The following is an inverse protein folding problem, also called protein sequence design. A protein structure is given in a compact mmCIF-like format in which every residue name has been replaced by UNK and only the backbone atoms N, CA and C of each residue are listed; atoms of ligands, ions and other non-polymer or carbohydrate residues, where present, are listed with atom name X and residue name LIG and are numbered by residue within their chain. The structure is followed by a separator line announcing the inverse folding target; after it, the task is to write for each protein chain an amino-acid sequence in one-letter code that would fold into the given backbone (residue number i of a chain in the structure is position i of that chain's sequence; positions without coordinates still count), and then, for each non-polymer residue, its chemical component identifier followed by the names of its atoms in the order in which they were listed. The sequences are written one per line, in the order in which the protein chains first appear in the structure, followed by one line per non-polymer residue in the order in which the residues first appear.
data_IF_518220582775
#
_entry.id   IF_518220582775
#
_cell.length_a   1.000
_cell.length_b   1.000
_cell.length_c   1.000
_cell.angle_alpha   90.00
_cell.angle_beta   90.00
_cell.angle_gamma   90.00
#
_symmetry.space_group_name_H-M   'P 1'
#
loop_
_entity.id
_entity.type
_entity.pdbx_description
1 polymer ?
#
# COMPACT_ATOMS: atom_id res chain seq x y z
N UNK A 1 8.31 -11.43 0.97
CA UNK A 1 7.89 -12.98 0.88
C UNK A 1 9.18 -13.55 0.25
N UNK A 2 9.80 -14.69 1.61
CA UNK A 2 11.28 -15.28 1.13
C UNK A 2 10.89 -16.81 0.25
N UNK A 3 9.36 -17.51 -0.25
CA UNK A 3 8.99 -17.95 -0.53
C UNK A 3 7.82 -18.09 -1.78
N UNK A 4 8.24 -18.95 -3.02
CA UNK A 4 7.34 -18.74 -3.86
C UNK A 4 6.12 -19.82 -4.18
N UNK A 5 6.03 -20.59 -3.10
CA UNK A 5 4.86 -21.94 -2.89
C UNK A 5 4.20 -21.21 -1.55
N UNK A 6 2.88 -21.83 -1.99
CA UNK A 6 2.03 -21.45 -1.10
C UNK A 6 2.26 -22.17 0.45
N UNK A 7 2.25 -23.29 0.79
CA UNK A 7 2.56 -24.01 1.88
C UNK A 7 3.82 -23.12 2.80
N UNK A 8 4.95 -22.43 2.50
CA UNK A 8 6.13 -22.35 3.12
C UNK A 8 5.79 -21.13 3.01
N UNK A 9 4.82 -20.32 2.41
CA UNK A 9 4.49 -18.29 2.13
C UNK A 9 3.50 -18.25 3.27
N UNK A 10 2.73 -19.53 3.73
CA UNK A 10 1.47 -19.64 4.80
C UNK A 10 2.35 -19.62 6.07
N UNK A 11 2.98 -20.94 6.45
CA UNK A 11 3.63 -20.90 7.51
C UNK A 11 4.52 -19.67 7.89
N UNK A 12 5.23 -18.75 6.90
CA UNK A 12 5.72 -17.46 7.06
C UNK A 12 4.92 -16.51 7.87
N UNK A 13 3.65 -16.58 6.98
CA UNK A 13 2.69 -15.57 7.59
C UNK A 13 1.88 -15.83 9.34
N UNK A 14 1.92 -17.33 9.32
CA UNK A 14 1.60 -17.30 10.34
C UNK A 14 2.70 -17.55 11.91
N UNK A 15 3.79 -17.69 11.49
CA UNK A 15 5.37 -17.76 12.90
C UNK A 15 5.21 -15.57 12.81
N UNK A 16 4.37 -15.66 11.60
CA UNK A 16 4.64 -13.53 12.10
C UNK A 16 3.43 -13.24 13.17
N UNK A 17 2.33 -13.36 12.71
CA UNK A 17 1.20 -13.48 13.64
C UNK A 17 1.88 -14.44 15.27
N UNK A 18 1.94 -15.19 15.26
CA UNK A 18 2.43 -15.74 16.36
C UNK A 18 3.82 -15.01 17.24
N UNK A 19 4.60 -14.10 16.42
CA UNK A 19 5.67 -13.17 17.05
C UNK A 19 4.41 -11.76 17.26
N UNK A 20 3.36 -11.69 16.53
CA UNK A 20 2.95 -10.47 17.23
C UNK A 20 1.86 -10.84 18.75
N UNK A 21 1.36 -12.12 18.49
CA UNK A 21 0.62 -12.46 19.60
C UNK A 21 1.55 -12.59 20.72
N UNK A 22 2.64 -12.59 21.00
CA UNK A 22 4.12 -12.97 22.20
C UNK A 22 4.55 -11.07 22.31
N UNK A 23 4.48 -10.71 21.67
CA UNK A 23 5.16 -9.24 21.80
C UNK A 23 4.54 -8.37 22.34
N UNK A 24 4.95 -8.12 23.57
CA UNK A 24 4.10 -6.85 24.50
C UNK A 24 4.12 -5.58 24.02
N UNK A 25 5.29 -5.20 23.16
CA UNK A 25 5.86 -3.72 22.60
C UNK A 25 6.16 -3.94 21.35
N UNK A 26 5.50 -3.61 20.45
CA UNK A 26 5.22 -3.74 18.78
C UNK A 26 5.33 -2.21 18.57
N UNK A 27 6.73 -2.04 17.31
CA UNK A 27 7.42 -0.79 17.00
C UNK A 27 6.76 -1.00 15.47
N UNK A 28 6.11 -0.12 14.55
CA UNK A 28 5.33 -0.07 13.09
C UNK A 28 6.36 0.81 12.62
N UNK A 29 6.91 0.15 11.48
CA UNK A 29 8.08 1.55 10.42
C UNK A 29 7.14 1.96 9.34
N UNK A 30 6.88 3.28 9.36
CA UNK A 30 5.69 4.15 8.35
C UNK A 30 4.62 4.16 8.40
N UNK A 31 4.14 5.32 7.98
CA UNK A 31 2.66 6.33 8.19
C UNK A 31 2.05 6.03 7.35
N UNK A 32 2.37 4.88 6.28
CA UNK A 32 1.09 4.51 5.15
C UNK A 32 0.32 3.91 5.77
N UNK A 33 -0.62 3.34 4.92
CA UNK A 33 -1.93 3.32 4.91
C UNK A 33 -1.77 1.66 5.64
N UNK A 34 -1.08 0.64 5.31
CA UNK A 34 -0.41 -0.72 5.70
C UNK A 34 0.02 -0.37 7.64
N UNK A 35 0.85 1.01 7.95
CA UNK A 35 1.13 0.91 9.26
C UNK A 35 -0.22 1.73 10.16
N UNK A 36 -0.91 2.40 9.37
CA UNK A 36 -2.07 3.26 10.03
C UNK A 36 -2.81 1.96 10.36
N UNK A 37 -3.29 0.97 9.67
CA UNK A 37 -4.50 0.10 9.75
C UNK A 37 -3.65 -0.70 11.03
N UNK A 38 -2.89 -1.32 10.80
CA UNK A 38 -1.73 -2.69 11.61
C UNK A 38 -1.37 -1.62 12.95
N UNK A 39 -1.63 -0.32 13.23
CA UNK A 39 -1.66 0.40 14.28
C UNK A 39 -2.99 0.38 15.04
N UNK A 40 -4.09 0.74 14.31
CA UNK A 40 -5.27 0.30 15.04
C UNK A 40 -5.81 -0.87 15.23
N UNK A 41 -5.63 -1.68 14.25
CA UNK A 41 -5.94 -3.01 14.81
C UNK A 41 -5.51 -3.76 15.66
N UNK A 42 -4.33 -3.38 15.93
CA UNK A 42 -2.87 -3.96 17.29
C UNK A 42 -3.74 -3.61 18.30
N UNK A 43 -4.26 -2.21 18.54
CA UNK A 43 -4.89 -1.50 19.41
C UNK A 43 -6.22 -2.10 19.91
N UNK A 44 -6.97 -2.66 19.16
CA UNK A 44 -8.06 -3.12 19.50
C UNK A 44 -7.87 -4.35 19.62
N UNK A 45 -7.41 -5.35 19.42
CA UNK A 45 -7.35 -6.52 19.61
C UNK A 45 -6.69 -6.77 20.73
N UNK A 46 -5.39 -5.70 21.17
CA UNK A 46 -4.69 -5.84 22.24
C UNK A 46 -4.08 -4.82 23.11
N UNK A 47 -5.71 -4.24 23.19
CA UNK A 47 -5.18 -3.09 23.99
C UNK A 47 -4.26 -2.70 25.40
N UNK A 48 -4.00 -4.00 26.03
CA UNK A 48 -2.56 -3.84 26.78
C UNK A 48 -1.23 -3.45 25.86
N UNK A 49 -1.14 -3.88 24.89
CA UNK A 49 0.14 -3.95 24.21
C UNK A 49 0.43 -2.56 23.94
N UNK A 50 2.07 -1.82 24.29
CA UNK A 50 2.52 -0.86 23.76
C UNK A 50 2.90 -0.67 22.44
N UNK A 51 2.11 0.43 21.26
CA UNK A 51 2.24 0.18 20.01
C UNK A 51 2.93 0.99 19.49
N UNK A 52 3.85 1.66 19.02
CA UNK A 52 4.76 2.74 18.53
C UNK A 52 4.91 2.86 16.74
N UNK A 53 4.18 3.62 16.41
CA UNK A 53 4.40 4.05 14.61
C UNK A 53 5.48 5.20 14.74
N UNK A 54 6.56 4.77 13.86
CA UNK A 54 7.68 5.73 13.70
C UNK A 54 7.76 6.11 12.34
N UNK A 55 7.66 7.42 11.91
CA UNK A 55 7.19 7.86 10.69
C UNK A 55 8.35 9.43 9.82
N UNK A 56 8.92 8.87 8.67
CA UNK A 56 10.15 9.46 8.17
C UNK A 56 9.83 11.09 8.05
N UNK A 57 8.30 11.43 7.91
CA UNK A 57 7.86 12.73 7.67
C UNK A 57 6.60 12.90 8.78
N UNK A 58 6.87 14.40 8.62
CA UNK A 58 5.91 15.17 9.72
C UNK A 58 4.43 14.72 9.90
N UNK A 59 3.78 13.92 8.62
CA UNK A 59 2.67 14.06 7.88
C UNK A 59 2.28 12.49 7.82
N UNK A 60 1.18 11.83 8.49
CA UNK A 60 1.00 10.49 7.78
C UNK A 60 0.16 10.45 6.88
N UNK A 61 0.09 9.61 5.73
CA UNK A 61 -0.51 9.42 4.71
C UNK A 61 -0.25 10.71 3.56
N UNK A 62 1.26 10.66 3.61
CA UNK A 62 1.64 12.13 2.64
C UNK A 62 0.78 12.34 1.42
N UNK A 63 0.54 11.66 1.03
CA UNK A 63 -0.06 11.26 -0.57
C UNK A 63 -1.68 11.98 -0.16
N UNK A 64 -2.02 12.11 0.63
CA UNK A 64 -3.72 12.67 0.83
C UNK A 64 -3.38 13.99 1.49
N UNK A 65 -4.44 14.84 1.38
CA UNK A 65 -4.54 15.77 2.19
C UNK A 65 -4.58 15.67 3.84
N UNK A 66 -4.10 16.95 4.74
CA UNK A 66 -3.98 17.05 5.66
C UNK A 66 -4.39 16.29 6.47
N UNK A 67 -6.14 16.67 6.50
CA UNK A 67 -7.09 16.36 7.13
C UNK A 67 -7.19 14.58 7.33
N UNK A 68 -6.59 14.13 6.81
CA UNK A 68 -6.26 12.42 7.12
C UNK A 68 -5.53 12.54 7.90
N UNK A 69 -4.53 13.30 7.98
CA UNK A 69 -3.37 12.85 9.36
C UNK A 69 -3.96 13.19 10.33
N UNK A 70 -4.83 14.31 10.70
CA UNK A 70 -5.41 15.28 11.29
C UNK A 70 -6.87 13.72 12.14
N UNK A 71 -7.42 12.87 11.27
CA UNK A 71 -8.51 12.07 11.28
C UNK A 71 -7.54 10.77 11.83
N UNK A 72 -6.17 10.74 11.61
CA UNK A 72 -5.88 9.41 12.25
C UNK A 72 -4.92 9.88 13.66
N UNK A 73 -4.46 11.24 13.41
CA UNK A 73 -3.63 11.49 14.87
C UNK A 73 -4.72 11.30 15.89
N UNK A 74 -5.84 12.04 15.77
CA UNK A 74 -7.44 12.14 16.58
C UNK A 74 -7.47 10.22 16.98
N UNK A 75 -7.50 9.08 16.19
CA UNK A 75 -7.83 8.16 16.34
C UNK A 75 -6.49 7.28 17.25
N UNK A 76 -5.43 7.91 16.82
CA UNK A 76 -4.09 6.83 17.88
C UNK A 76 -4.35 7.53 18.70
N UNK A 77 -4.20 8.99 19.24
CA UNK A 77 -4.83 9.38 20.73
C UNK A 77 -5.46 8.65 21.47
N UNK A 78 -7.24 8.85 20.72
CA UNK A 78 -7.92 7.77 21.54
C UNK A 78 -7.79 5.80 21.79
N UNK A 79 -7.03 5.52 20.58
CA UNK A 79 -6.64 4.27 21.18
C UNK A 79 -5.08 4.01 21.70
N UNK A 80 -4.15 4.95 22.27
CA UNK A 80 -3.14 5.09 22.74
C UNK A 80 -1.72 4.48 22.12
N UNK A 81 -2.26 4.53 20.49
CA UNK A 81 -1.01 4.33 19.86
C UNK A 81 0.61 5.90 19.90
N UNK A 82 1.64 5.36 20.25
CA UNK A 82 2.55 6.63 20.17
C UNK A 82 2.97 6.92 18.64
N UNK A 83 3.20 8.26 18.42
CA UNK A 83 3.71 8.39 17.22
C UNK A 83 4.74 9.44 16.96
N UNK A 84 5.67 8.92 16.42
CA UNK A 84 6.98 9.52 16.04
C UNK A 84 6.91 10.22 15.12
N UNK A 85 6.79 11.22 14.65
CA UNK A 85 7.14 11.49 13.09
C UNK A 85 8.72 12.37 12.89
N UNK A 86 8.59 12.59 11.87
CA UNK A 86 10.20 13.91 11.76
C UNK A 86 11.11 12.95 11.53
N UNK A 87 11.04 11.47 11.62
CA UNK A 87 12.72 10.92 11.69
C UNK A 87 12.29 9.56 11.37
N UNK A 88 13.89 9.04 10.56
CA UNK A 88 13.63 7.82 10.07
C UNK A 88 14.19 6.77 11.14
N UNK A 89 13.79 5.44 10.76
CA UNK A 89 13.87 4.50 10.92
C UNK A 89 15.05 3.88 10.55
N UNK A 90 15.79 3.34 10.92
CA UNK A 90 17.07 2.45 10.48
C UNK A 90 16.68 0.73 10.72
N UNK A 91 16.49 0.23 9.85
CA UNK A 91 15.50 -1.35 9.58
C UNK A 91 17.44 -1.75 9.84
N UNK A 92 17.35 -3.05 10.38
CA UNK A 92 18.09 -4.40 10.87
C UNK A 92 18.26 -5.19 9.64
N UNK A 93 19.37 -5.63 9.26
CA UNK A 93 19.10 -6.31 7.69
C UNK A 93 18.66 -7.78 8.20
N UNK A 94 18.91 -8.14 9.28
CA UNK A 94 18.64 -9.63 10.05
C UNK A 94 17.34 -9.87 10.76
N UNK A 95 16.72 -8.59 11.29
CA UNK A 95 15.96 -8.86 12.82
C UNK A 95 14.60 -7.87 12.42
N UNK A 96 13.60 -8.37 13.12
CA UNK A 96 12.49 -7.68 13.65
C UNK A 96 12.33 -7.51 15.23
N UNK A 97 13.49 -7.77 15.73
CA UNK A 97 13.58 -7.68 17.24
C UNK A 97 14.53 -6.93 17.50
N UNK A 98 14.44 -5.84 18.98
CA UNK A 98 15.67 -5.66 19.36
C UNK A 98 15.56 -4.04 19.44
N UNK A 99 16.24 -3.33 19.47
CA UNK A 99 16.76 -1.83 19.28
C UNK A 99 16.69 -0.97 18.07
N UNK A 100 15.54 -0.35 17.45
CA UNK A 100 15.80 0.66 16.51
C UNK A 100 15.86 1.74 16.61
N UNK A 101 17.38 2.07 15.92
CA UNK A 101 17.49 3.22 15.89
C UNK A 101 16.89 4.36 15.20
N UNK A 102 16.70 5.45 15.16
CA UNK A 102 16.35 6.30 14.52
C UNK A 102 17.53 7.60 14.25
N UNK A 103 17.30 8.32 12.92
CA UNK A 103 18.04 9.29 12.17
C UNK A 103 18.53 10.03 13.43
N UNK A 104 17.58 10.81 13.93
CA UNK A 104 18.21 11.78 15.28
C UNK A 104 18.03 11.27 16.68
N UNK A 105 19.45 9.98 16.47
CA UNK A 105 19.76 9.62 17.78
C UNK A 105 19.36 8.61 18.57
N UNK A 106 17.67 9.03 18.87
CA UNK A 106 16.99 8.36 19.58
C UNK A 106 17.14 6.98 19.33
N UNK A 107 16.59 5.95 20.67
CA UNK A 107 16.61 4.13 20.44
C UNK A 107 15.66 3.76 21.30
N UNK A 108 14.62 2.96 20.09
CA UNK A 108 13.38 2.34 20.70
C UNK A 108 13.37 0.99 21.03
N UNK A 109 13.35 0.35 22.33
CA UNK A 109 13.32 -1.40 22.26
C UNK A 109 12.40 -1.41 21.91
N UNK A 110 11.58 -2.51 21.19
CA UNK A 110 10.53 -3.30 21.20
C UNK A 110 10.79 -4.86 20.97
N UNK A 111 9.79 -5.73 21.69
CA UNK A 111 9.72 -7.25 21.11
C UNK A 111 9.48 -7.29 20.19
N UNK A 112 8.95 -6.30 19.26
CA UNK A 112 9.23 -6.39 17.50
C UNK A 112 8.85 -5.16 16.80
N UNK A 113 9.50 -5.06 15.87
CA UNK A 113 9.70 -4.14 14.64
C UNK A 113 9.25 -4.82 13.19
N UNK A 114 7.84 -3.81 12.78
CA UNK A 114 7.16 -4.22 11.88
C UNK A 114 7.06 -3.30 10.63
N UNK A 115 8.37 -3.57 9.48
CA UNK A 115 7.97 -2.68 8.62
C UNK A 115 6.98 -2.77 7.81
N UNK A 116 6.69 -1.36 7.73
CA UNK A 116 5.24 -1.15 6.58
C UNK A 116 5.93 0.45 6.36
N UNK A 117 7.36 0.22 5.48
CA UNK A 117 7.69 1.39 4.36
C UNK A 117 7.29 0.75 3.14
N UNK A 118 7.29 1.69 2.34
CA UNK A 118 6.64 1.58 0.80
C UNK A 118 7.53 0.67 0.13
N UNK A 119 6.80 0.09 -1.38
CA UNK A 119 7.21 -1.01 -2.05
C UNK A 119 8.22 -1.07 -2.94
N UNK A 120 9.18 -1.73 -3.26
CA UNK A 120 10.02 -1.95 -4.42
C UNK A 120 9.05 -2.64 -5.29
N UNK A 121 9.44 -2.03 -6.56
CA UNK A 121 8.88 -2.47 -7.58
C UNK A 121 9.36 -3.98 -7.63
N UNK A 122 8.79 -4.79 -8.30
CA UNK A 122 9.24 -6.22 -8.57
C UNK A 122 9.49 -6.16 -10.36
N UNK A 123 10.10 -5.40 -11.19
CA UNK A 123 10.85 -5.40 -12.29
C UNK A 123 12.12 -5.65 -12.83
N UNK A 124 12.65 -6.19 -11.84
CA UNK A 124 14.16 -6.84 -11.89
C UNK A 124 14.24 -7.15 -13.27
N UNK A 125 13.30 -7.90 -14.02
CA UNK A 125 13.65 -8.36 -15.45
C UNK A 125 14.21 -7.30 -16.24
N UNK A 126 13.62 -6.01 -16.04
CA UNK A 126 14.07 -4.82 -17.31
C UNK A 126 15.32 -4.46 -17.36
N UNK A 127 15.98 -4.69 -15.89
CA UNK A 127 17.27 -4.75 -16.27
C UNK A 127 18.45 -5.70 -17.70
N UNK A 128 17.59 -6.51 -17.87
CA UNK A 128 18.02 -7.47 -19.15
C UNK A 128 17.42 -7.29 -20.65
N UNK A 129 17.28 -5.71 -20.60
CA UNK A 129 16.64 -5.06 -21.68
C UNK A 129 17.32 -3.62 -21.71
N UNK A 130 18.14 -3.47 -23.22
CA UNK A 130 18.63 -2.61 -23.32
C UNK A 130 17.51 -1.47 -24.41
N UNK A 131 17.83 -0.39 -23.42
CA UNK A 131 16.83 1.07 -23.97
C UNK A 131 17.52 1.03 -25.40
N UNK A 132 16.67 1.51 -26.15
CA UNK A 132 16.66 1.94 -28.01
C UNK A 132 17.00 3.29 -28.04
N UNK A 133 16.97 4.20 -26.82
CA UNK A 133 17.01 5.67 -26.98
C UNK A 133 18.20 5.86 -25.80
N UNK A 134 18.40 7.19 -25.57
CA UNK A 134 19.04 7.62 -24.06
C UNK A 134 18.24 8.01 -22.87
N UNK A 135 16.78 7.76 -23.00
CA UNK A 135 15.40 7.69 -22.57
C UNK A 135 15.77 5.95 -21.40
N UNK A 136 16.18 5.91 -19.85
CA UNK A 136 16.24 4.78 -19.41
C UNK A 136 14.48 4.30 -19.40
N UNK A 137 14.17 3.33 -19.42
CA UNK A 137 13.27 2.38 -19.26
C UNK A 137 12.50 2.15 -17.83
N UNK A 138 13.35 2.46 -16.97
CA UNK A 138 13.14 2.59 -15.42
C UNK A 138 12.84 4.80 -15.30
N UNK A 139 12.06 4.59 -14.34
CA UNK A 139 12.30 5.72 -14.01
C UNK A 139 13.80 6.16 -12.82
N UNK A 140 14.59 6.77 -13.17
CA UNK A 140 15.69 7.00 -11.89
C UNK A 140 15.38 7.60 -10.44
N UNK A 141 14.07 8.29 -10.45
CA UNK A 141 13.73 8.53 -9.49
C UNK A 141 13.08 7.48 -8.06
N UNK A 142 12.26 6.69 -8.67
CA UNK A 142 11.25 6.22 -8.03
C UNK A 142 11.22 4.24 -8.67
N UNK A 143 12.12 4.04 -9.61
CA UNK A 143 12.00 2.73 -9.77
C UNK A 143 11.25 1.98 -10.97
N UNK A 144 10.17 2.61 -11.02
CA UNK A 144 9.32 2.33 -12.00
C UNK A 144 9.34 2.29 -13.51
N UNK A 145 8.77 1.41 -14.08
CA UNK A 145 8.85 1.56 -16.10
C UNK A 145 8.54 2.56 -15.94
N UNK A 146 8.75 3.08 -16.92
CA UNK A 146 7.99 4.37 -17.87
C UNK A 146 7.29 4.28 -18.69
N UNK A 147 5.91 4.80 -18.61
CA UNK A 147 4.93 3.79 -19.46
C UNK A 147 4.11 4.74 -20.46
N UNK A 148 3.55 4.80 -21.00
CA UNK A 148 2.62 5.99 -21.84
C UNK A 148 1.26 6.04 -21.37
N UNK A 149 0.35 6.53 -21.78
CA UNK A 149 -1.04 7.04 -20.68
C UNK A 149 -1.63 5.66 -21.36
N UNK A 150 -0.90 4.81 -22.94
CA UNK A 150 -2.04 4.07 -23.48
C UNK A 150 -1.38 2.68 -22.83
N UNK A 151 -0.02 2.75 -21.70
CA UNK A 151 0.26 1.23 -20.44
C UNK A 151 1.48 0.91 -21.20
N UNK A 152 1.58 0.97 -22.36
CA UNK A 152 3.10 0.43 -23.56
C UNK A 152 4.16 1.01 -22.46
N UNK A 153 5.34 0.37 -22.78
CA UNK A 153 6.47 0.65 -22.58
C UNK A 153 6.74 2.14 -23.20
N UNK A 154 7.36 3.08 -22.81
CA UNK A 154 7.95 3.90 -22.93
C UNK A 154 8.46 4.45 -24.43
N UNK A 155 9.26 3.33 -24.05
CA UNK A 155 10.38 3.09 -25.14
C UNK A 155 10.34 2.32 -26.73
N UNK A 156 10.44 2.90 -27.55
CA UNK A 156 9.87 2.48 -29.10
C UNK A 156 10.36 1.05 -29.20
N UNK A 157 11.46 0.45 -28.96
CA UNK A 157 11.69 -0.76 -29.39
C UNK A 157 10.92 -2.14 -28.36
N UNK A 158 9.90 -1.37 -27.29
CA UNK A 158 9.48 -2.32 -26.91
C UNK A 158 8.04 -1.96 -26.55
N UNK A 159 7.17 -1.71 -27.92
CA UNK A 159 6.01 -0.86 -28.13
C UNK A 159 4.89 -2.01 -28.08
N UNK A 160 5.49 -3.14 -27.88
CA UNK A 160 4.05 -4.44 -27.88
C UNK A 160 4.46 -5.20 -26.11
N UNK A 161 4.75 -4.03 -25.47
CA UNK A 161 4.91 -4.65 -24.19
C UNK A 161 4.42 -3.64 -22.95
N UNK A 162 3.63 -3.54 -21.87
CA UNK A 162 2.93 -3.04 -20.80
C UNK A 162 3.19 -3.35 -19.80
N UNK A 163 3.03 -2.10 -19.31
CA UNK A 163 2.97 -2.49 -17.70
C UNK A 163 2.18 -1.69 -16.80
N UNK A 164 1.57 -2.55 -15.90
CA UNK A 164 0.53 -2.13 -14.97
C UNK A 164 0.54 -2.35 -13.95
N UNK A 165 -0.04 -1.74 -12.97
CA UNK A 165 -0.14 -1.89 -11.28
C UNK A 165 1.02 -1.25 -10.67
N UNK A 166 2.21 -1.96 -9.41
CA UNK A 166 2.84 -1.37 -8.65
C UNK A 166 3.93 -1.28 -9.45
N UNK A 167 4.12 -2.02 -10.63
CA UNK A 167 5.59 -1.77 -11.07
C UNK A 167 5.78 -0.26 -12.57
N UNK A 168 4.45 0.07 -12.49
CA UNK A 168 4.26 1.13 -13.90
C UNK A 168 4.33 2.51 -13.14
N UNK A 169 5.01 3.02 -13.78
CA UNK A 169 5.28 5.04 -13.83
C UNK A 169 3.83 5.67 -14.23
N UNK A 170 2.77 4.93 -14.08
CA UNK A 170 1.75 5.61 -14.42
C UNK A 170 1.12 7.17 -14.10
N UNK A 171 1.39 7.77 -13.51
CA UNK A 171 1.30 8.85 -12.34
C UNK A 171 0.40 8.45 -11.47
N UNK A 172 -0.40 7.09 -11.37
CA UNK A 172 -1.41 6.89 -10.36
C UNK A 172 -0.58 6.61 -9.31
N UNK A 173 -1.32 6.57 -7.97
CA UNK A 173 -1.21 6.24 -6.47
C UNK A 173 -0.97 4.47 -6.74
N UNK A 174 -0.28 3.96 -5.77
CA UNK A 174 -0.36 2.75 -6.06
C UNK A 174 -1.77 1.62 -4.89
N UNK A 175 -2.55 1.17 -5.77
CA UNK A 175 -3.95 0.80 -5.28
C UNK A 175 -4.54 -0.45 -6.35
N UNK A 176 -5.70 -1.22 -5.70
CA UNK A 176 -6.19 -1.80 -6.47
C UNK A 176 -7.30 -1.22 -7.60
N UNK A 177 -7.74 0.19 -7.04
CA UNK A 177 -8.95 0.55 -7.90
C UNK A 177 -7.93 1.26 -8.97
N UNK A 178 -6.70 2.04 -9.05
CA UNK A 178 -5.80 2.08 -10.37
C UNK A 178 -5.55 1.16 -11.01
N UNK A 179 -5.02 -0.04 -10.30
CA UNK A 179 -5.14 -0.92 -10.68
C UNK A 179 -5.89 -1.55 -11.77
N UNK A 180 -6.96 -2.10 -11.51
CA UNK A 180 -8.41 -2.45 -12.15
C UNK A 180 -8.37 -1.29 -13.24
N UNK A 181 -8.36 -0.16 -13.68
CA UNK A 181 -8.50 0.83 -14.33
C UNK A 181 -7.41 0.50 -15.53
N UNK A 182 -6.01 0.78 -15.17
CA UNK A 182 -4.90 0.39 -15.69
C UNK A 182 -5.26 -1.07 -16.80
N UNK A 183 -5.50 -1.99 -15.45
CA UNK A 183 -6.25 -3.38 -16.52
C UNK A 183 -6.78 -3.15 -17.46
N UNK A 184 -7.66 -2.41 -17.81
CA UNK A 184 -9.09 -2.26 -18.65
C UNK A 184 -8.13 -1.86 -19.81
N UNK A 185 -7.38 -0.77 -19.57
CA UNK A 185 -6.36 -0.03 -20.63
C UNK A 185 -5.92 -0.94 -21.40
N UNK A 186 -4.97 -1.29 -20.70
CA UNK A 186 -4.25 -2.75 -21.36
C UNK A 186 -5.02 -3.82 -21.80
N UNK A 187 -6.22 -4.18 -21.66
CA UNK A 187 -6.73 -5.15 -22.37
C UNK A 187 -7.50 -4.64 -23.72
N UNK A 188 -8.02 -3.09 -23.50
CA UNK A 188 -8.63 -3.10 -24.85
C UNK A 188 -7.47 -2.34 -25.87
N UNK A 189 -6.17 -2.27 -25.56
CA UNK A 189 -5.10 -2.00 -26.53
C UNK A 189 -4.62 -3.46 -26.47
N UNK A 190 -4.37 -3.85 -26.00
CA UNK A 190 -3.76 -5.32 -26.45
C UNK A 190 -4.78 -6.04 -28.13
N UNK A 191 -6.11 -5.91 -27.37
CA UNK A 191 -7.34 -6.18 -28.38
C UNK A 191 -6.81 -5.50 -29.78
N UNK A 192 -6.90 -4.10 -29.61
CA UNK A 192 -7.08 -3.02 -30.90
C UNK A 192 -5.37 -3.78 -31.22
N UNK A 193 -4.45 -3.91 -30.92
CA UNK A 193 -3.20 -4.40 -31.12
C UNK A 193 -3.20 -5.47 -32.28
N UNK A 194 -3.66 -6.66 -31.32
CA UNK A 194 -4.32 -8.27 -31.99
C UNK A 194 -5.25 -7.98 -33.50
N UNK A 195 -6.19 -6.85 -33.36
CA UNK A 195 -6.89 -6.51 -34.91
C UNK A 195 -6.17 -5.56 -35.76
N UNK A 196 -4.84 -5.09 -35.38
CA UNK A 196 -4.07 -4.16 -36.31
C UNK A 196 -4.69 -3.34 -36.05
N UNK A 197 -5.69 -2.45 -34.95
CA UNK A 197 -5.47 -1.28 -35.12
C UNK A 197 -4.56 -0.34 -33.65
N UNK A 198 -4.49 0.42 -33.95
CA UNK A 198 -3.98 1.37 -33.20
C UNK A 198 -3.88 1.50 -31.58
N UNK A 199 -3.13 1.38 -30.51
CA UNK A 199 -3.51 1.27 -29.00
C UNK A 199 -3.99 2.70 -28.58
N UNK A 200 -5.10 3.41 -28.40
CA UNK A 200 -5.61 4.71 -28.55
C UNK A 200 -6.17 4.77 -26.81
N UNK A 201 -6.76 4.05 -26.15
CA UNK A 201 -6.94 3.90 -24.83
C UNK A 201 -5.87 4.17 -23.59
N UNK A 202 -6.90 5.53 -23.36
CA UNK A 202 -5.73 6.19 -22.20
C UNK A 202 -6.09 6.04 -20.87
N UNK A 203 -5.18 5.87 -19.86
CA UNK A 203 -5.56 6.04 -18.76
C UNK A 203 -5.77 7.41 -17.90
N UNK A 204 -6.97 7.23 -17.46
CA UNK A 204 -7.22 8.46 -17.05
C UNK A 204 -6.88 8.68 -15.30
N UNK A 205 -5.83 9.71 -15.37
CA UNK A 205 -5.25 9.33 -13.52
C UNK A 205 -6.39 10.50 -12.50
N UNK A 206 -6.93 10.16 -11.49
CA UNK A 206 -8.00 11.15 -11.11
C UNK A 206 -7.15 11.25 -9.63
N UNK A 207 -8.12 12.00 -8.90
CA UNK A 207 -7.35 12.23 -7.52
C UNK A 207 -6.92 10.76 -6.42
N UNK A 208 -6.22 10.56 -5.51
CA UNK A 208 -5.87 9.73 -4.71
C UNK A 208 -7.39 9.46 -3.88
N UNK A 209 -7.34 8.20 -3.85
CA UNK A 209 -8.81 8.19 -2.85
C UNK A 209 -8.44 6.31 -2.15
N UNK A 210 -9.26 6.32 -0.77
CA UNK A 210 -9.14 5.22 -0.04
C UNK A 210 -10.00 5.04 0.82
N UNK A 211 -10.69 3.37 1.09
CA UNK A 211 -11.50 2.83 1.87
C UNK A 211 -10.12 2.76 2.81
N UNK A 212 -10.08 3.16 4.07
CA UNK A 212 -8.96 3.03 4.98
C UNK A 212 -10.14 2.51 6.07
N UNK A 213 -9.17 1.52 7.27
CA UNK A 213 -9.81 1.23 8.43
C UNK A 213 -8.95 1.82 9.60
N UNK A 214 -9.60 1.75 10.66
CA UNK A 214 -9.49 3.14 11.65
C UNK A 214 -9.26 1.89 13.02
N UNK A 215 -8.86 0.72 12.69
CA UNK A 215 -9.71 -0.09 13.78
C UNK A 215 -10.54 -1.59 13.11
N UNK A 216 -10.90 -2.12 14.12
CA UNK A 216 -12.02 -3.22 12.93
C UNK A 216 -13.28 -2.99 12.89
N UNK A 217 -13.84 -1.96 13.56
CA UNK A 217 -15.75 -1.67 12.77
C UNK A 217 -15.44 0.02 12.68
N UNK A 218 -14.31 1.19 12.45
CA UNK A 218 -14.41 2.20 12.48
C UNK A 218 -13.33 2.33 10.75
N UNK A 219 -13.70 2.67 9.83
CA UNK A 219 -13.17 2.88 8.77
C UNK A 219 -13.35 4.31 7.71
N UNK A 220 -13.04 4.92 7.22
CA UNK A 220 -13.37 5.78 6.39
C UNK A 220 -12.70 5.71 4.54
N UNK A 221 -14.14 6.30 4.43
CA UNK A 221 -14.03 6.39 2.70
C UNK A 221 -13.16 7.96 2.53
N UNK A 222 -12.19 7.82 2.17
CA UNK A 222 -11.70 9.56 1.74
C UNK A 222 -11.07 9.80 0.17
N UNK A 223 -11.59 10.88 -0.12
CA UNK A 223 -10.75 11.12 -1.84
C UNK A 223 -10.54 12.67 -1.43
N UNK A 224 -9.25 12.51 -1.88
CA UNK A 224 -8.19 13.89 -2.35
C UNK A 224 -9.67 15.23 -3.40
N UNK A 225 -9.42 16.28 -3.08
CA UNK A 225 -9.74 16.87 -4.22
C UNK A 225 -9.02 17.01 -5.60
N UNK A 226 -10.08 16.78 -6.45
CA UNK A 226 -10.06 17.86 -7.53
C UNK A 226 -9.43 19.10 -7.92
N UNK A 227 -7.97 19.31 -7.68
CA UNK A 227 -7.77 20.45 -7.77
C UNK A 227 -7.50 21.37 -8.92
N UNK A 228 -7.50 20.21 -10.15
CA UNK A 228 -7.58 20.51 -11.61
C UNK A 228 -9.19 21.16 -11.44
N UNK A 229 -9.79 20.67 -11.02
CA UNK A 229 -11.31 21.35 -11.41
C UNK A 229 -11.54 22.65 -10.33
N UNK A 230 -10.71 22.74 -8.75
CA UNK A 230 -11.01 24.15 -8.23
C UNK A 230 -11.34 23.85 -7.04
N UNK A 231 -11.53 21.93 -6.82
CA UNK A 231 -11.63 21.39 -5.46
C UNK A 231 -10.41 21.85 -4.68
N UNK A 232 -10.69 22.34 -3.22
CA UNK A 232 -9.90 22.44 -2.37
C UNK A 232 -9.99 21.53 -0.99
N UNK A 233 -10.96 21.15 -0.89
CA UNK A 233 -11.37 20.16 0.15
C UNK A 233 -11.63 18.75 -0.09
N UNK A 234 -11.22 17.83 0.49
CA UNK A 234 -11.56 16.32 0.45
C UNK A 234 -12.90 15.99 0.82
N UNK A 235 -13.05 14.88 -0.28
CA UNK A 235 -14.52 14.20 0.77
C UNK A 235 -13.89 13.00 1.48
N UNK A 236 -14.66 13.35 2.71
CA UNK A 236 -14.47 12.31 3.42
C UNK A 236 -15.70 11.88 4.47
N UNK A 237 -15.86 10.32 4.34
CA UNK A 237 -17.22 9.84 4.73
C UNK A 237 -16.61 8.88 6.26
N UNK A 238 -17.17 9.08 7.12
CA UNK A 238 -16.72 8.20 8.77
C UNK A 238 -17.69 6.97 8.74
N UNK A 239 -17.58 6.07 9.21
CA UNK A 239 -18.45 5.30 9.49
C UNK A 239 -17.78 3.81 10.09
N UNK A 240 -19.28 3.12 10.83
CA UNK A 240 -18.92 2.29 11.45
C UNK A 240 -20.02 1.31 11.12
N UNK A 241 -19.29 0.19 10.60
CA UNK A 241 -19.72 -0.49 10.21
C UNK A 241 -20.29 -2.31 11.22
N UNK A 242 -19.93 -1.55 12.19
CA UNK A 242 -20.01 -2.95 13.17
C UNK A 242 -19.47 -4.27 12.88
N UNK A 243 -18.55 -4.67 11.77
CA UNK A 243 -18.17 -5.69 11.58
C UNK A 243 -16.54 -5.64 11.21
N UNK A 244 -15.79 -6.72 11.55
CA UNK A 244 -14.66 -6.38 11.89
C UNK A 244 -13.72 -6.68 10.86
N UNK A 245 -13.67 -6.87 9.83
CA UNK A 245 -13.51 -7.38 8.20
C UNK A 245 -13.95 -6.13 7.06
N UNK A 246 -14.89 -5.07 7.56
CA UNK A 246 -15.22 -4.44 6.63
C UNK A 246 -16.04 -5.17 5.45
N UNK A 247 -17.07 -6.25 5.56
CA UNK A 247 -17.59 -6.84 4.98
C UNK A 247 -16.96 -7.24 3.75
N UNK A 248 -15.78 -8.05 3.88
CA UNK A 248 -14.63 -9.09 2.82
C UNK A 248 -15.78 -9.93 2.45
N UNK A 249 -16.42 -10.44 2.91
CA UNK A 249 -17.29 -11.94 2.64
C UNK A 249 -18.00 -11.59 1.29
N UNK A 250 -18.33 -10.08 1.16
CA UNK A 250 -19.01 -9.48 -0.23
C UNK A 250 -18.30 -9.27 -1.35
N UNK A 251 -16.46 -9.23 -0.97
CA UNK A 251 -15.86 -9.22 -2.29
C UNK A 251 -15.77 -10.51 -2.49
N UNK A 252 -15.46 -11.40 -1.60
CA UNK A 252 -15.40 -13.54 -2.26
C UNK A 252 -16.62 -13.28 -3.42
N UNK A 253 -17.78 -13.42 -2.65
CA UNK A 253 -18.97 -13.23 -3.13
C UNK A 253 -19.06 -13.12 -4.87
N UNK A 254 -18.80 -11.68 -4.50
CA UNK A 254 -18.46 -10.69 -6.08
C UNK A 254 -17.35 -11.28 -7.07
N UNK A 255 -16.31 -12.32 -6.47
CA UNK A 255 -15.63 -12.70 -7.37
C UNK A 255 -15.95 -14.46 -7.52
N UNK A 256 -17.13 -15.03 -7.32
CA UNK A 256 -17.76 -15.72 -7.41
C UNK A 256 -17.55 -16.67 -6.28
N UNK A 257 -16.75 -16.87 -5.25
CA UNK A 257 -16.03 -17.44 -4.17
C UNK A 257 -16.96 -17.38 -2.82
N UNK A 258 -17.91 -18.88 -3.16
CA UNK A 258 -18.64 -18.56 -1.86
C UNK A 258 -18.25 -18.87 -0.60
N UNK A 259 -17.93 -17.90 0.65
CA UNK A 259 -18.08 -18.11 1.96
C UNK A 259 -18.68 -18.76 2.87
N UNK A 260 -18.27 -19.78 3.52
CA UNK A 260 -19.16 -20.50 4.26
C UNK A 260 -19.48 -20.28 5.66
N UNK A 261 -17.57 -20.27 6.24
CA UNK A 261 -17.59 -19.45 7.54
C UNK A 261 -15.87 -18.52 6.97
N UNK A 262 -16.02 -17.82 8.33
CA UNK A 262 -14.67 -17.01 8.27
C UNK A 262 -13.46 -17.71 8.01
N UNK A 263 -13.48 -19.01 8.24
CA UNK A 263 -12.02 -19.58 8.22
C UNK A 263 -11.38 -20.37 7.34
N UNK A 264 -12.32 -19.87 6.10
CA UNK A 264 -12.43 -20.46 5.03
C UNK A 264 -11.20 -19.34 3.81
N UNK A 265 -11.34 -18.26 4.13
CA UNK A 265 -9.98 -16.96 3.70
C UNK A 265 -8.83 -16.94 5.01
N UNK A 266 -8.95 -17.03 6.39
CA UNK A 266 -8.29 -16.93 6.90
C UNK A 266 -7.11 -17.87 6.77
N UNK A 267 -5.58 -17.08 6.84
CA UNK A 267 -4.23 -17.93 6.87
C UNK A 267 -4.19 -18.72 7.79
#
# INVERSE_FOLDING_TARGET
MPYDDKLSSVEYLRSYQDSVIKASSIVIVGGGAVGVQMATDLKELYPAKEVTLVHSREHLMPLYHTKMDEIIKSRFSELGVKLITGTRAVLPPDGTQGALKLTDGREIVADLVIPATGQTPNNGFVKTLEPSTDDPLLNPSNGFIKVRPTLQFKDPAYSNLFAAGDIADSGAHKAARPGAAQAQVVAKNIVAMVEGREPTEKLLVTPPGIHLSLGLIKNMVFRNPNVAAGETEPTVMMRDDGKEDMNIDSVWERRGVRVAEPKEYHL
#
